data_IF_141003483232
#
_entry.id   IF_141003483232
#
_cell.length_a   1.000
_cell.length_b   1.000
_cell.length_c   1.000
_cell.angle_alpha   90.00
_cell.angle_beta   90.00
_cell.angle_gamma   90.00
#
_symmetry.space_group_name_H-M   'P 1'
#
loop_
_entity.id
_entity.type
_entity.pdbx_description
1 polymer ?
#
# COMPACT_ATOMS: atom_id res chain seq x y z
N UNK A 1 4.83 12.90 -13.49
CA UNK A 1 5.19 11.88 -12.23
C UNK A 1 4.80 10.54 -12.30
N UNK A 2 3.22 10.50 -12.88
CA UNK A 2 2.78 9.39 -13.38
C UNK A 2 3.19 8.28 -14.23
N UNK A 3 3.19 9.02 -15.39
CA UNK A 3 3.60 8.60 -16.55
C UNK A 3 5.33 8.02 -16.64
N UNK A 4 6.24 8.44 -15.49
CA UNK A 4 7.28 8.38 -15.32
C UNK A 4 7.64 6.87 -14.53
N UNK A 5 6.74 6.88 -13.58
CA UNK A 5 6.73 5.43 -12.65
C UNK A 5 6.35 4.18 -13.22
N UNK A 6 5.20 4.73 -14.00
CA UNK A 6 4.67 3.90 -14.92
C UNK A 6 5.10 3.02 -16.70
N UNK A 7 6.63 3.75 -16.57
CA UNK A 7 7.09 4.03 -17.83
C UNK A 7 8.23 2.17 -17.60
N UNK A 8 8.43 1.90 -18.84
CA UNK A 8 9.11 0.45 -18.55
C UNK A 8 10.31 0.96 -19.07
N UNK A 9 11.11 2.16 -19.26
CA UNK A 9 12.05 2.75 -19.12
C UNK A 9 12.71 2.70 -18.09
N UNK A 10 12.06 3.39 -17.12
CA UNK A 10 12.16 3.81 -15.52
C UNK A 10 12.27 2.28 -14.55
N UNK A 11 11.18 1.35 -15.06
CA UNK A 11 11.09 0.16 -14.65
C UNK A 11 12.78 -0.40 -15.09
N UNK A 12 13.02 -0.26 -15.82
CA UNK A 12 14.67 -1.34 -15.92
C UNK A 12 15.40 -0.78 -15.66
N UNK A 13 15.56 0.81 -15.03
CA UNK A 13 16.82 1.39 -14.88
C UNK A 13 16.66 0.98 -13.16
N UNK A 14 15.48 0.96 -12.36
CA UNK A 14 15.54 0.65 -11.52
C UNK A 14 15.41 -1.08 -11.05
N UNK A 15 15.34 -1.91 -12.19
CA UNK A 15 15.39 -3.68 -12.06
C UNK A 15 17.29 -3.34 -12.09
N UNK A 16 18.47 -2.82 -13.22
CA UNK A 16 19.61 -3.08 -12.88
C UNK A 16 20.41 -2.22 -11.72
N UNK A 17 19.62 -2.08 -10.56
CA UNK A 17 20.19 -1.42 -9.46
C UNK A 17 19.53 -2.55 -8.01
N UNK A 18 18.71 -3.50 -9.24
CA UNK A 18 18.42 -5.09 -7.61
C UNK A 18 19.89 -5.66 -7.72
N UNK A 19 20.34 -6.17 -6.37
CA UNK A 19 20.95 -7.06 -6.39
C UNK A 19 20.63 -8.38 -5.91
N UNK A 20 21.08 -9.28 -6.51
CA UNK A 20 20.22 -10.82 -6.54
C UNK A 20 20.46 -11.28 -4.99
N UNK A 21 21.86 -10.88 -4.58
CA UNK A 21 22.27 -11.85 -3.47
C UNK A 21 22.52 -10.94 -2.03
N UNK A 22 21.68 -9.76 -1.84
CA UNK A 22 21.50 -8.64 -1.05
C UNK A 22 21.13 -7.10 -0.88
N UNK A 23 20.16 -7.16 0.53
CA UNK A 23 19.54 -5.42 0.18
C UNK A 23 20.53 -4.93 0.62
N UNK A 24 20.09 -3.40 0.51
CA UNK A 24 21.31 -2.42 0.99
C UNK A 24 20.89 -1.57 2.05
N UNK A 25 21.37 -1.04 2.68
CA UNK A 25 21.31 0.34 3.82
C UNK A 25 20.07 1.50 2.84
N UNK A 26 19.84 1.46 3.86
CA UNK A 26 17.99 2.91 3.76
C UNK A 26 18.54 3.86 2.69
N UNK A 27 19.92 4.49 3.05
CA UNK A 27 20.04 5.34 1.74
C UNK A 27 20.36 5.22 0.63
N UNK A 28 20.93 3.93 0.40
CA UNK A 28 20.97 3.42 -1.20
C UNK A 28 19.29 3.67 -1.93
N UNK A 29 18.01 3.60 -1.36
CA UNK A 29 16.92 3.66 -2.04
C UNK A 29 16.59 4.98 -2.31
N UNK A 30 17.09 5.97 -1.55
CA UNK A 30 16.69 7.60 -1.43
C UNK A 30 14.87 7.59 -1.11
N UNK A 31 15.12 7.21 -0.14
CA UNK A 31 13.50 7.38 0.45
C UNK A 31 12.96 9.17 0.51
N UNK A 32 11.95 9.37 -0.49
CA UNK A 32 10.97 10.59 0.16
C UNK A 32 10.63 10.79 1.62
N UNK A 33 10.36 9.67 2.52
CA UNK A 33 9.52 9.91 3.62
C UNK A 33 10.09 8.45 4.22
N UNK A 34 10.17 8.99 5.58
CA UNK A 34 10.22 7.71 6.38
C UNK A 34 9.31 6.33 6.17
N UNK A 35 9.27 4.85 6.35
CA UNK A 35 8.29 3.77 6.45
C UNK A 35 7.67 4.39 7.67
N UNK A 36 6.88 4.56 7.50
CA UNK A 36 5.30 4.25 8.60
C UNK A 36 5.23 2.70 8.81
N UNK A 37 4.85 2.43 10.35
CA UNK A 37 4.42 0.92 10.26
C UNK A 37 3.14 1.17 10.36
N UNK A 38 2.25 0.10 9.45
CA UNK A 38 1.31 0.19 9.72
C UNK A 38 0.33 -1.11 10.62
N UNK A 39 -0.51 -0.67 11.04
CA UNK A 39 -1.52 -1.43 12.01
C UNK A 39 -3.15 -1.72 12.09
N UNK A 40 -3.47 -1.63 11.55
CA UNK A 40 -4.90 -2.73 10.81
C UNK A 40 -5.53 -1.87 9.17
N UNK A 41 -5.47 -2.83 8.62
CA UNK A 41 -6.32 -3.22 6.95
C UNK A 41 -6.97 -4.58 6.65
N UNK A 42 -8.06 -4.34 6.88
CA UNK A 42 -9.27 -5.48 5.98
C UNK A 42 -9.14 -5.73 4.52
N UNK A 43 -9.26 -6.60 3.98
CA UNK A 43 -9.07 -7.35 2.65
C UNK A 43 -10.64 -8.24 2.48
N UNK A 44 -11.54 -8.05 1.49
CA UNK A 44 -12.41 -8.74 1.37
C UNK A 44 -12.24 -8.97 -0.51
N UNK A 45 -12.72 -10.33 -0.74
CA UNK A 45 -12.56 -10.30 -2.18
C UNK A 45 -14.64 -11.56 -2.50
N UNK A 46 -15.20 -10.94 -3.86
CA UNK A 46 -16.65 -11.41 -3.76
C UNK A 46 -16.57 -11.74 -5.05
N UNK A 47 -16.91 -12.86 -5.36
CA UNK A 47 -17.07 -13.36 -7.16
C UNK A 47 -18.85 -13.58 -6.72
N UNK A 48 -19.72 -13.80 -7.58
CA UNK A 48 -20.98 -13.83 -7.73
C UNK A 48 -21.22 -14.45 -8.55
N UNK A 49 -22.96 -15.10 -8.89
CA UNK A 49 -23.00 -16.40 -9.93
C UNK A 49 -22.91 -15.73 -11.04
N UNK A 50 -23.17 -14.38 -11.11
CA UNK A 50 -23.01 -14.04 -12.93
C UNK A 50 -21.40 -13.69 -13.46
N UNK A 51 -20.82 -14.06 -12.23
CA UNK A 51 -19.27 -13.95 -12.89
C UNK A 51 -18.74 -12.32 -12.39
N UNK A 52 -19.44 -11.54 -11.66
CA UNK A 52 -19.16 -10.21 -11.42
C UNK A 52 -17.90 -10.43 -10.07
N UNK A 53 -17.10 -9.46 -10.35
CA UNK A 53 -15.52 -9.49 -9.17
C UNK A 53 -15.74 -8.54 -8.56
N UNK A 54 -15.64 -8.43 -7.45
CA UNK A 54 -15.18 -7.07 -6.30
C UNK A 54 -13.82 -7.29 -5.55
N UNK A 55 -13.22 -6.30 -5.56
CA UNK A 55 -12.15 -6.29 -4.44
C UNK A 55 -12.26 -5.27 -3.74
N UNK A 56 -12.46 -5.14 -2.24
CA UNK A 56 -12.50 -4.20 -1.43
C UNK A 56 -11.35 -4.22 -0.07
N UNK A 57 -10.21 -3.23 -0.09
CA UNK A 57 -9.71 -2.94 0.89
C UNK A 57 -9.95 -1.28 1.70
N UNK A 58 -10.46 -2.13 2.98
CA UNK A 58 -11.46 -0.93 4.04
C UNK A 58 -10.11 -1.21 5.16
N UNK A 59 -9.93 0.65 5.62
CA UNK A 59 -8.89 0.70 6.64
C UNK A 59 -9.61 1.92 7.69
N UNK A 60 -9.07 2.19 9.14
CA UNK A 60 -9.12 2.96 9.63
C UNK A 60 -7.92 3.62 10.34
N UNK A 61 -6.96 2.91 9.28
CA UNK A 61 -5.32 2.94 9.66
C UNK A 61 -4.88 2.58 11.07
N UNK A 62 -5.65 2.33 12.60
CA UNK A 62 -4.92 1.90 13.42
C UNK A 62 -6.19 0.76 14.21
N UNK A 63 -5.88 -0.12 15.11
CA UNK A 63 -7.08 -0.42 15.72
C UNK A 63 -7.70 1.07 16.75
N UNK A 64 -9.12 0.74 16.12
CA UNK A 64 -9.79 1.68 16.55
C UNK A 64 -9.68 3.36 16.21
N UNK A 65 -9.11 3.00 15.16
CA UNK A 65 -8.52 4.28 14.19
C UNK A 65 -7.66 5.45 15.22
N UNK A 66 -9.00 6.56 15.52
CA UNK A 66 -8.39 7.89 16.34
C UNK A 66 -8.73 7.69 17.80
N UNK A 67 -9.92 6.91 18.09
CA UNK A 67 -10.16 6.29 19.35
C UNK A 67 -11.65 7.25 20.02
N UNK A 68 -11.73 7.72 18.26
CA UNK A 68 -13.08 8.91 18.44
C UNK A 68 -14.21 8.46 17.73
N UNK A 69 -15.34 8.39 18.41
CA UNK A 69 -16.92 7.97 18.12
C UNK A 69 -17.84 9.08 17.72
N UNK A 70 -18.43 8.89 16.91
CA UNK A 70 -19.53 9.73 16.17
C UNK A 70 -20.49 9.62 17.33
N UNK A 71 -20.78 11.30 18.11
CA UNK A 71 -21.82 11.31 19.15
C UNK A 71 -23.39 10.86 18.57
N UNK A 72 -23.76 10.48 18.29
CA UNK A 72 -24.63 10.01 17.27
C UNK A 72 -24.99 8.78 16.46
N UNK A 73 -23.55 8.40 15.68
CA UNK A 73 -23.78 7.73 14.84
C UNK A 73 -22.59 6.08 15.52
N UNK A 74 -22.04 6.26 16.48
CA UNK A 74 -21.47 5.28 17.26
C UNK A 74 -21.16 4.90 18.37
N UNK A 75 -22.49 4.75 18.79
CA UNK A 75 -22.91 4.62 20.41
C UNK A 75 -21.98 3.07 20.94
#
# INVERSE_FOLDING_TARGET
LLSLILSPEYAEEIRERINEHKTQPLAYYEPMFEPQTDHGTSHCSIIDSDGNAVAVTSTINTDFGAFVYGRNTGK
#
